data_IF_634255084482
#
_entry.id   IF_634255084482
#
_cell.length_a   1.000
_cell.length_b   1.000
_cell.length_c   1.000
_cell.angle_alpha   90.00
_cell.angle_beta   90.00
_cell.angle_gamma   90.00
#
_symmetry.space_group_name_H-M   'P 1'
#
loop_
_entity.id
_entity.type
_entity.pdbx_description
1 polymer ?
#
# COMPACT_ATOMS: atom_id res chain seq x y z
N UNK A 1 -25.82 17.63 27.01
CA UNK A 1 -25.24 18.69 25.95
C UNK A 1 -24.73 16.72 25.48
N UNK A 2 -25.09 16.45 24.57
CA UNK A 2 -24.49 15.03 23.98
C UNK A 2 -22.77 15.59 23.18
N UNK A 3 -21.99 14.90 23.48
CA UNK A 3 -21.05 15.75 22.66
C UNK A 3 -20.86 14.42 21.17
N UNK A 4 -21.37 14.80 20.25
CA UNK A 4 -21.05 14.29 19.20
C UNK A 4 -19.78 13.77 18.95
N UNK A 5 -19.68 12.42 19.11
CA UNK A 5 -18.39 11.64 18.36
C UNK A 5 -18.46 11.08 17.33
N UNK A 6 -17.54 11.06 16.73
CA UNK A 6 -16.73 10.37 15.34
C UNK A 6 -17.49 8.63 15.23
N UNK A 7 -18.18 8.29 14.52
CA UNK A 7 -18.83 6.62 14.78
C UNK A 7 -17.56 5.81 14.24
N UNK A 8 -16.79 6.14 13.47
CA UNK A 8 -15.31 5.61 13.50
C UNK A 8 -14.54 6.18 14.03
N UNK A 9 -13.54 5.36 14.80
CA UNK A 9 -12.43 5.53 15.77
C UNK A 9 -11.18 4.96 15.96
N UNK A 10 -11.09 3.49 15.58
CA UNK A 10 -10.25 2.62 15.59
C UNK A 10 -9.94 2.22 14.05
N UNK A 11 -8.52 1.96 13.58
CA UNK A 11 -8.46 1.68 12.36
C UNK A 11 -8.80 -0.13 12.06
N UNK A 12 -8.60 -0.72 12.91
CA UNK A 12 -9.80 -2.17 13.07
C UNK A 12 -10.77 -1.96 12.08
N UNK A 13 -11.97 -1.42 12.55
CA UNK A 13 -13.21 -0.32 11.83
C UNK A 13 -12.93 -0.35 10.35
N UNK A 14 -12.16 0.06 9.95
CA UNK A 14 -11.60 0.74 8.46
C UNK A 14 -11.25 -1.01 7.90
N UNK A 15 -10.35 -1.69 8.32
CA UNK A 15 -10.29 -2.99 7.64
C UNK A 15 -11.61 -3.94 7.81
N UNK A 16 -12.25 -4.20 8.92
CA UNK A 16 -13.67 -4.77 8.72
C UNK A 16 -14.48 -4.43 7.80
N UNK A 17 -14.57 -3.23 7.67
CA UNK A 17 -15.64 -2.37 6.04
C UNK A 17 -14.51 -3.00 4.76
N UNK A 18 -13.54 -3.29 4.91
CA UNK A 18 -12.75 -3.55 3.90
C UNK A 18 -12.82 -5.05 3.56
N UNK A 19 -12.87 -5.79 4.31
CA UNK A 19 -13.34 -7.26 4.39
C UNK A 19 -14.57 -7.49 4.14
N UNK A 20 -15.89 -6.85 4.42
CA UNK A 20 -17.10 -6.92 4.11
C UNK A 20 -17.38 -6.38 2.71
N UNK A 21 -16.72 -5.71 2.17
CA UNK A 21 -16.71 -4.72 0.91
C UNK A 21 -16.19 -5.61 -0.18
N UNK A 22 -15.08 -6.52 0.13
CA UNK A 22 -14.67 -7.55 -0.69
C UNK A 22 -15.73 -8.92 -0.97
N UNK A 23 -15.83 -9.61 0.23
CA UNK A 23 -16.62 -10.38 0.10
C UNK A 23 -17.99 -10.11 -0.57
N UNK A 24 -18.68 -9.08 -0.31
CA UNK A 24 -19.66 -8.63 -1.49
C UNK A 24 -19.33 -8.40 -2.64
N UNK A 25 -17.98 -7.81 -3.70
CA UNK A 25 -17.30 -7.69 -4.74
C UNK A 25 -17.68 -6.32 -5.16
N UNK A 26 -17.54 -5.19 -3.84
CA UNK A 26 -17.90 -3.92 -4.08
C UNK A 26 -16.84 -2.83 -2.94
N UNK A 27 -15.40 -3.41 -3.47
CA UNK A 27 -14.44 -2.92 -2.87
C UNK A 27 -13.63 -2.11 -3.83
N UNK A 28 -13.89 -2.30 -4.76
CA UNK A 28 -13.65 -1.17 -5.94
C UNK A 28 -14.76 0.02 -5.80
N UNK A 29 -15.70 -0.19 -4.98
CA UNK A 29 -16.49 1.11 -5.18
C UNK A 29 -16.57 1.63 -4.18
N UNK A 30 -15.42 1.09 -2.87
CA UNK A 30 -16.10 1.53 -1.87
C UNK A 30 -14.01 2.35 -1.58
N UNK A 31 -13.32 1.72 -1.93
CA UNK A 31 -12.11 2.30 -2.22
C UNK A 31 -12.55 3.72 -3.71
N UNK A 32 -13.25 3.92 -4.29
CA UNK A 32 -13.23 4.93 -5.18
C UNK A 32 -13.45 6.46 -4.32
N UNK A 33 -14.97 5.64 -3.42
CA UNK A 33 -15.60 6.89 -2.14
C UNK A 33 -14.39 7.31 -1.39
N UNK A 34 -13.89 6.47 -1.09
CA UNK A 34 -13.47 6.86 0.51
C UNK A 34 -11.37 7.15 0.28
N UNK A 35 -10.88 7.06 -1.48
CA UNK A 35 -10.08 7.05 -1.79
C UNK A 35 -9.95 8.88 -2.52
N UNK A 36 -8.99 9.62 -2.78
CA UNK A 36 -9.07 10.71 -3.69
C UNK A 36 -7.79 10.26 -4.84
N UNK A 37 -7.98 10.64 -5.77
CA UNK A 37 -6.82 10.08 -7.05
C UNK A 37 -5.64 10.58 -6.12
N UNK A 38 -5.10 11.57 -5.89
CA UNK A 38 -3.52 11.42 -5.27
C UNK A 38 -3.68 10.33 -4.76
N UNK A 39 -4.65 9.99 -3.58
CA UNK A 39 -3.79 9.07 -2.43
C UNK A 39 -4.18 7.36 -3.00
N UNK A 40 -4.91 6.75 -4.65
CA UNK A 40 -4.54 6.38 -5.15
C UNK A 40 -3.49 6.19 -6.08
N UNK A 41 -3.19 6.99 -6.57
CA UNK A 41 -1.61 7.22 -7.20
C UNK A 41 -0.67 6.70 -6.11
N UNK A 42 -0.76 7.79 -5.20
CA UNK A 42 0.22 7.08 -4.14
C UNK A 42 0.47 5.54 -3.36
N UNK A 43 -0.76 5.02 -3.52
CA UNK A 43 -1.00 3.55 -2.96
C UNK A 43 0.10 2.89 -3.83
N UNK A 44 -0.18 3.43 -5.42
CA UNK A 44 0.03 2.56 -6.84
C UNK A 44 1.80 2.76 -6.19
N UNK A 45 2.68 3.89 -6.44
CA UNK A 45 3.49 4.37 -6.04
C UNK A 45 4.28 3.34 -5.13
N UNK A 46 3.30 3.79 -3.77
CA UNK A 46 4.20 2.85 -2.80
C UNK A 46 4.13 1.29 -2.73
N UNK A 47 3.21 0.70 -3.72
CA UNK A 47 3.64 -1.11 -3.98
C UNK A 47 4.43 -0.95 -5.05
N UNK A 48 4.85 -0.48 -5.94
CA UNK A 48 6.15 -0.39 -6.65
C UNK A 48 7.27 -0.12 -5.63
N UNK A 49 7.54 0.51 -4.92
CA UNK A 49 8.52 0.92 -4.04
C UNK A 49 8.68 -0.29 -3.21
N UNK A 50 7.96 -0.75 -2.83
CA UNK A 50 8.01 -2.07 -1.57
C UNK A 50 8.60 -3.02 -2.67
N UNK A 51 8.45 -3.26 -3.86
CA UNK A 51 8.67 -4.60 -5.15
C UNK A 51 10.21 -3.89 -5.37
N UNK A 52 10.38 -2.93 -5.95
CA UNK A 52 11.78 -2.59 -6.25
C UNK A 52 12.83 -2.30 -4.85
N UNK A 53 12.40 -2.33 -4.08
CA UNK A 53 13.07 -2.79 -2.71
C UNK A 53 13.33 -3.68 -2.35
N UNK A 54 12.43 -4.89 -2.50
CA UNK A 54 12.44 -6.26 -1.95
C UNK A 54 13.71 -6.86 -3.16
N UNK A 55 13.27 -6.39 -4.30
CA UNK A 55 14.47 -6.73 -5.32
C UNK A 55 15.77 -6.67 -5.27
N UNK A 56 15.77 -5.45 -4.90
CA UNK A 56 17.36 -5.10 -4.31
C UNK A 56 18.01 -5.15 -5.87
N UNK A 57 17.70 -4.93 -6.97
CA UNK A 57 18.65 -4.92 -8.14
C UNK A 57 19.08 -2.73 -8.27
N UNK A 58 17.34 -2.27 -8.00
CA UNK A 58 17.74 -0.81 -8.11
C UNK A 58 18.20 0.14 -7.09
N UNK A 59 19.43 0.84 -7.09
CA UNK A 59 19.17 2.12 -6.04
C UNK A 59 18.29 3.22 -5.76
N UNK A 60 18.05 3.56 -4.49
CA UNK A 60 17.11 4.44 -4.11
C UNK A 60 16.75 5.23 -4.77
N UNK A 61 17.86 5.85 -5.41
CA UNK A 61 17.99 7.45 -6.26
C UNK A 61 17.12 6.81 -7.75
N UNK A 62 17.68 5.41 -7.98
CA UNK A 62 17.32 5.09 -9.59
C UNK A 62 15.51 4.40 -9.67
N UNK A 63 15.33 4.23 -8.10
CA UNK A 63 13.73 3.83 -8.12
C UNK A 63 13.04 5.15 -8.05
N UNK A 64 13.34 6.45 -7.10
CA UNK A 64 13.32 7.81 -7.23
C UNK A 64 13.09 8.25 -8.92
N UNK A 65 13.64 8.11 -9.44
CA UNK A 65 13.25 8.60 -10.84
C UNK A 65 12.65 8.01 -11.88
N UNK A 66 12.51 6.35 -11.62
CA UNK A 66 11.93 5.76 -12.33
C UNK A 66 10.14 5.72 -11.97
N UNK A 67 9.66 6.00 -10.45
CA UNK A 67 8.27 6.31 -10.15
C UNK A 67 8.07 7.77 -10.28
N UNK A 68 8.96 8.52 -10.96
CA UNK A 68 8.66 10.01 -10.25
C UNK A 68 8.45 10.93 -8.88
N UNK A 69 8.87 9.84 -7.67
CA UNK A 69 8.59 10.66 -6.11
C UNK A 69 9.96 10.74 -5.56
N UNK A 70 10.02 11.48 -4.60
CA UNK A 70 11.16 11.88 -3.87
C UNK A 70 12.03 10.70 -3.32
N UNK A 71 12.98 10.95 -3.01
CA UNK A 71 13.97 9.78 -2.55
C UNK A 71 13.57 9.87 -1.02
N UNK A 72 13.03 10.81 -0.50
CA UNK A 72 12.33 10.80 1.13
C UNK A 72 11.03 9.64 1.14
N UNK A 73 10.56 9.30 -0.17
CA UNK A 73 9.58 8.79 -0.01
C UNK A 73 9.83 7.36 0.25
N UNK A 74 10.78 6.65 -0.74
CA UNK A 74 11.91 5.13 -0.64
C UNK A 74 11.96 5.90 0.56
N UNK A 75 12.86 6.50 1.08
CA UNK A 75 13.67 6.40 2.67
C UNK A 75 12.42 5.51 3.48
N UNK A 76 11.20 6.26 3.82
CA UNK A 76 10.18 6.00 4.82
C UNK A 76 9.98 4.01 4.12
N UNK A 77 9.44 3.88 2.98
CA UNK A 77 9.41 2.72 2.54
C UNK A 77 10.33 1.59 2.89
N UNK A 78 11.51 1.84 2.79
CA UNK A 78 12.68 1.26 3.05
C UNK A 78 12.83 1.06 4.68
N UNK A 79 12.68 1.94 5.22
CA UNK A 79 12.48 2.00 7.11
C UNK A 79 11.00 0.88 7.13
N UNK A 80 10.12 1.09 6.76
CA UNK A 80 9.01 0.50 7.20
C UNK A 80 9.57 -0.99 6.86
N UNK A 81 9.97 -1.63 5.51
CA UNK A 81 10.33 -2.66 5.46
C UNK A 81 11.39 -3.66 6.11
N UNK A 82 12.56 -2.89 6.79
CA UNK A 82 13.75 -3.12 7.83
C UNK A 82 13.09 -3.26 9.26
N UNK A 83 11.76 -2.90 9.69
CA UNK A 83 11.28 -3.42 10.61
C UNK A 83 10.57 -4.89 10.76
N UNK A 84 10.71 -5.34 9.57
CA UNK A 84 10.24 -6.92 9.14
C UNK A 84 11.06 -7.71 8.91
N UNK A 85 10.65 -8.86 9.58
CA UNK A 85 11.40 -10.26 9.88
C UNK A 85 11.47 -11.09 8.25
N UNK A 86 12.58 -11.82 7.45
CA UNK A 86 12.81 -12.19 6.43
C UNK A 86 11.64 -13.30 5.97
N UNK A 87 11.31 -13.85 7.04
CA UNK A 87 9.77 -14.47 6.15
C UNK A 87 8.51 -13.98 6.12
N UNK A 88 8.48 -12.66 6.34
CA UNK A 88 7.41 -11.66 5.83
C UNK A 88 8.20 -10.98 4.87
N UNK A 89 9.36 -10.55 4.53
CA UNK A 89 9.77 -9.98 3.51
C UNK A 89 9.70 -10.91 2.34
N UNK A 90 10.16 -12.58 2.82
CA UNK A 90 10.15 -13.45 1.82
C UNK A 90 8.65 -13.39 0.69
N UNK A 91 7.79 -13.44 1.81
CA UNK A 91 6.72 -13.71 1.58
C UNK A 91 6.04 -12.70 1.13
N UNK A 92 5.97 -11.34 1.41
CA UNK A 92 5.72 -9.71 0.37
C UNK A 92 6.29 -10.10 -0.97
N UNK A 93 7.79 -10.35 -0.88
CA UNK A 93 8.22 -10.87 -2.54
C UNK A 93 7.50 -11.46 -3.32
N UNK A 94 7.20 -12.65 -2.78
CA UNK A 94 6.75 -13.72 -3.28
C UNK A 94 5.46 -13.54 -4.05
N UNK A 95 4.23 -12.96 -3.05
CA UNK A 95 3.00 -11.82 -2.85
C UNK A 95 2.67 -11.37 -4.09
N UNK A 96 3.97 -10.22 -3.92
CA UNK A 96 3.78 -9.18 -5.04
C UNK A 96 4.20 -9.26 -6.37
N UNK A 97 5.37 -10.85 -6.29
CA UNK A 97 5.70 -11.54 -7.91
C UNK A 97 4.46 -12.32 -8.54
N UNK A 98 4.12 -12.55 -7.55
CA UNK A 98 2.89 -13.08 -8.47
C UNK A 98 1.56 -12.45 -8.91
N UNK A 99 1.15 -11.36 -8.36
CA UNK A 99 0.14 -10.73 -8.84
C UNK A 99 0.11 -8.99 -8.96
N UNK A 100 1.84 -8.97 -9.71
CA UNK A 100 1.91 -7.52 -10.51
C UNK A 100 1.53 -8.25 -11.72
N UNK A 101 1.45 -9.20 -11.85
CA UNK A 101 0.99 -9.37 -13.11
C UNK A 101 -0.13 -9.61 -13.86
N UNK A 102 -1.48 -8.41 -13.79
CA UNK A 102 -2.02 -8.72 -14.89
C UNK A 102 -1.94 -7.83 -15.98
N UNK A 103 -1.66 -8.84 -17.03
CA UNK A 103 -2.22 -8.24 -18.43
C UNK A 103 -2.77 -9.29 -18.72
N UNK A 104 -4.25 -8.55 -18.76
CA UNK A 104 -5.45 -8.28 -19.38
C UNK A 104 -5.96 -6.91 -19.61
#
# INVERSE_FOLDING_TARGET
MAVDSPKYTDWQQVLDLLQQASAQQRDQLLFKLLLTHDEREALIARVNIVHELLNGERSQRKISELLGVGVATITRGSNELKHQDDDTKAWLAEFLAKNGSSSL
#
